data_IF_965563864956
#
_entry.id   IF_965563864956
#
_cell.length_a   1.000
_cell.length_b   1.000
_cell.length_c   1.000
_cell.angle_alpha   90.00
_cell.angle_beta   90.00
_cell.angle_gamma   90.00
#
_symmetry.space_group_name_H-M   'P 1'
#
loop_
_entity.id
_entity.type
_entity.pdbx_description
1 polymer ?
2 polymer ?
3 non-polymer ?
4 non-polymer ?
5 water ?
#
# COMPACT_ATOMS: atom_id res chain seq x y z
N UNK A 1 -15.84 4.47 8.36
CA UNK A 1 -16.72 4.46 9.55
C UNK A 1 -16.22 3.44 10.60
N UNK A 2 -16.35 2.12 10.34
CA UNK A 2 -15.88 1.06 11.28
C UNK A 2 -14.55 0.49 10.76
N UNK A 3 -13.89 1.28 9.92
CA UNK A 3 -12.61 0.98 9.23
C UNK A 3 -11.43 0.93 10.19
N UNK A 4 -10.35 0.30 9.76
CA UNK A 4 -9.07 0.24 10.48
C UNK A 4 -9.02 -0.77 11.61
N UNK A 5 -10.10 -1.48 11.87
CA UNK A 5 -10.06 -2.46 12.98
C UNK A 5 -10.20 -3.87 12.41
N UNK A 6 -9.14 -4.66 12.55
CA UNK A 6 -9.07 -6.01 11.99
C UNK A 6 -9.88 -7.00 12.82
N UNK A 7 -10.90 -7.64 12.21
CA UNK A 7 -11.70 -8.65 12.88
C UNK A 7 -10.82 -9.61 13.69
N UNK A 8 -9.65 -10.02 13.22
CA UNK A 8 -8.93 -11.14 13.85
C UNK A 8 -7.92 -10.64 14.89
N UNK A 9 -7.69 -9.33 14.97
CA UNK A 9 -6.64 -8.76 15.86
C UNK A 9 -7.29 -7.78 16.84
N UNK A 10 -7.52 -6.53 16.45
CA UNK A 10 -8.11 -5.56 17.41
C UNK A 10 -9.40 -6.14 17.97
N UNK A 11 -10.34 -6.50 17.11
CA UNK A 11 -11.72 -6.85 17.57
C UNK A 11 -11.71 -8.09 18.49
N UNK A 12 -10.57 -8.79 18.65
CA UNK A 12 -10.39 -9.93 19.59
C UNK A 12 -9.26 -9.63 20.58
N UNK A 13 -8.97 -8.35 20.84
CA UNK A 13 -7.92 -7.87 21.78
C UNK A 13 -6.62 -8.67 21.59
N UNK A 14 -6.38 -9.14 20.37
CA UNK A 14 -5.16 -9.89 20.00
C UNK A 14 -4.27 -8.97 19.17
N UNK A 15 -2.96 -9.08 19.37
CA UNK A 15 -1.94 -8.23 18.73
C UNK A 15 -1.16 -9.06 17.71
N UNK A 16 -0.78 -8.48 16.58
CA UNK A 16 0.07 -9.22 15.61
C UNK A 16 1.48 -9.32 16.19
N UNK A 17 2.38 -10.02 15.50
CA UNK A 17 3.75 -10.27 16.00
C UNK A 17 4.66 -9.04 15.94
N UNK A 18 4.35 -8.01 15.17
CA UNK A 18 5.33 -6.89 15.07
C UNK A 18 4.72 -5.50 15.25
N UNK A 19 3.50 -5.39 15.76
CA UNK A 19 2.84 -4.07 15.88
C UNK A 19 3.42 -3.20 16.99
N UNK A 20 4.13 -3.80 17.96
CA UNK A 20 4.73 -3.08 19.11
C UNK A 20 5.93 -2.26 18.64
N UNK A 21 6.59 -2.73 17.58
CA UNK A 21 7.77 -2.13 16.93
C UNK A 21 7.41 -0.77 16.34
N UNK A 22 6.17 -0.62 15.86
CA UNK A 22 5.66 0.65 15.30
C UNK A 22 5.40 1.65 16.43
N UNK A 23 4.76 1.22 17.51
CA UNK A 23 4.41 2.04 18.70
C UNK A 23 5.70 2.47 19.43
N UNK A 24 6.71 1.63 19.40
CA UNK A 24 8.03 1.88 20.01
C UNK A 24 8.76 2.96 19.21
N UNK A 25 8.51 2.98 17.90
CA UNK A 25 9.08 3.93 16.92
C UNK A 25 8.56 5.34 17.18
N UNK A 26 7.35 5.45 17.69
CA UNK A 26 6.71 6.74 18.02
C UNK A 26 7.29 7.32 19.32
N UNK A 27 7.67 6.46 20.27
CA UNK A 27 8.09 6.92 21.62
C UNK A 27 9.60 7.22 21.64
N UNK A 28 10.40 6.56 20.86
CA UNK A 28 11.88 6.63 20.75
C UNK A 28 12.28 7.98 20.16
N UNK A 29 13.45 8.50 20.54
CA UNK A 29 13.92 9.79 20.04
C UNK A 29 14.67 9.69 18.73
N UNK B 1 8.34 -7.74 -2.12
CA UNK B 1 8.84 -7.00 -0.96
C UNK B 1 10.10 -7.72 -0.47
N UNK B 2 11.15 -6.96 -0.19
CA UNK B 2 12.51 -7.51 0.11
C UNK B 2 12.73 -7.46 1.63
N UNK B 3 13.31 -8.52 2.19
CA UNK B 3 13.68 -8.75 3.62
C UNK B 3 12.47 -8.55 4.54
N UNK B 4 11.29 -8.94 4.07
CA UNK B 4 10.05 -8.99 4.86
C UNK B 4 9.82 -10.40 5.32
N UNK B 5 8.59 -10.74 5.71
CA UNK B 5 8.23 -12.07 6.28
C UNK B 5 6.74 -12.34 6.03
N UNK B 6 6.34 -13.61 6.11
CA UNK B 6 4.95 -14.05 5.83
C UNK B 6 4.01 -13.27 6.74
N UNK B 7 3.04 -12.59 6.17
CA UNK B 7 1.91 -12.03 6.93
C UNK B 7 1.28 -13.17 7.74
N UNK B 8 0.92 -12.93 9.00
CA UNK B 8 -0.01 -13.82 9.75
C UNK B 8 -1.36 -13.72 9.07
N UNK B 9 -2.31 -14.58 9.39
CA UNK B 9 -3.63 -14.63 8.68
C UNK B 9 -4.41 -13.38 9.11
N UNK B 10 -5.17 -12.78 8.17
CA UNK B 10 -6.01 -11.57 8.37
C UNK B 10 -5.22 -10.39 8.94
N UNK B 11 -3.91 -10.40 8.76
CA UNK B 11 -3.03 -9.32 9.25
C UNK B 11 -3.33 -8.04 8.45
N UNK B 12 -3.67 -8.16 7.16
CA UNK B 12 -3.90 -7.01 6.24
C UNK B 12 -5.16 -7.25 5.43
N UNK B 13 -6.35 -7.23 6.07
CA UNK B 13 -7.59 -7.65 5.41
C UNK B 13 -8.10 -6.66 4.36
N UNK B 15 -5.85 -5.80 1.99
CA UNK B 15 -4.92 -6.06 0.92
C UNK B 15 -5.74 -6.52 -0.29
N UNK B 16 -5.53 -5.91 -1.45
CA UNK B 16 -6.22 -6.26 -2.72
C UNK B 16 -5.15 -6.59 -3.76
N UNK B 17 -5.35 -7.65 -4.56
CA UNK B 17 -4.56 -7.99 -5.76
C UNK B 17 -5.26 -7.36 -6.96
N UNK B 18 -4.51 -6.77 -7.89
CA UNK B 18 -5.04 -6.28 -9.19
C UNK B 18 -4.47 -7.16 -10.32
N UNK B 19 -5.36 -7.79 -11.09
CA UNK B 19 -5.03 -8.73 -12.20
C UNK B 19 -5.48 -8.14 -13.53
N UNK B 20 -4.74 -8.48 -14.58
CA UNK B 20 -5.17 -8.46 -16.01
C UNK B 20 -6.10 -9.67 -16.20
N UNK B 21 -7.16 -9.51 -16.98
CA UNK B 21 -8.15 -10.61 -17.12
C UNK B 21 -7.51 -11.74 -17.90
N UNK B 22 -7.01 -11.41 -19.11
CA UNK B 22 -6.54 -12.36 -20.13
C UNK B 22 -5.27 -11.85 -20.79
N UNK B 23 -4.14 -12.59 -20.71
CA UNK B 23 -4.06 -13.80 -19.89
C UNK B 23 -4.00 -13.42 -18.39
N UNK B 24 -4.59 -14.24 -17.50
CA UNK B 24 -4.71 -13.90 -16.06
C UNK B 24 -3.29 -13.62 -15.55
N UNK B 25 -3.06 -12.41 -15.05
CA UNK B 25 -1.71 -11.92 -14.63
C UNK B 25 -1.86 -10.98 -13.44
N UNK B 26 -1.11 -11.24 -12.37
CA UNK B 26 -0.99 -10.35 -11.19
C UNK B 26 -0.17 -9.11 -11.59
N UNK B 27 -0.79 -7.91 -11.64
CA UNK B 27 -0.15 -6.62 -12.05
C UNK B 27 0.45 -5.92 -10.82
N UNK B 28 -0.32 -5.82 -9.75
CA UNK B 28 -0.13 -4.78 -8.72
C UNK B 28 -0.88 -5.15 -7.43
N UNK B 29 -0.54 -4.46 -6.37
CA UNK B 29 -1.33 -4.38 -5.14
C UNK B 29 -2.31 -3.22 -5.18
N UNK B 30 -3.24 -3.23 -4.23
CA UNK B 30 -4.26 -2.18 -4.02
C UNK B 30 -4.64 -2.24 -2.54
N UNK B 31 -5.61 -1.44 -2.14
CA UNK B 31 -6.11 -1.36 -0.76
C UNK B 31 -7.61 -1.10 -0.83
N UNK B 32 -8.36 -1.79 0.02
CA UNK B 32 -9.82 -1.60 0.15
C UNK B 32 -10.10 -0.48 1.17
N UNK B 33 -10.82 0.57 0.78
CA UNK B 33 -11.08 1.75 1.64
C UNK B 33 -12.58 1.91 1.93
N UNK B 34 -13.43 1.23 1.17
CA UNK B 34 -14.88 1.10 1.41
C UNK B 34 -15.35 -0.25 0.86
N UNK B 35 -16.65 -0.51 0.87
CA UNK B 35 -17.25 -1.71 0.22
C UNK B 35 -17.21 -1.57 -1.31
N UNK B 36 -17.12 -0.34 -1.86
CA UNK B 36 -17.25 -0.10 -3.32
C UNK B 36 -15.88 0.30 -3.91
N UNK B 38 -11.64 0.79 -4.23
CA UNK B 38 -10.30 0.27 -4.11
C UNK B 38 -9.31 1.32 -4.60
N UNK B 39 -8.18 1.40 -3.91
CA UNK B 39 -7.15 2.44 -4.13
C UNK B 39 -5.87 1.77 -4.59
N UNK B 40 -5.14 2.39 -5.51
CA UNK B 40 -3.91 1.81 -6.12
C UNK B 40 -3.03 2.95 -6.68
N UNK B 41 -1.85 2.64 -7.20
CA UNK B 41 -0.94 3.56 -7.90
C UNK B 41 -1.45 3.83 -9.33
N UNK B 42 -1.41 5.08 -9.79
CA UNK B 42 -1.89 5.43 -11.14
C UNK B 42 -1.05 4.63 -12.14
N UNK B 43 0.24 4.37 -11.88
CA UNK B 43 1.16 3.80 -12.90
C UNK B 43 0.94 2.29 -13.09
N UNK B 44 0.11 1.66 -12.27
CA UNK B 44 -0.42 0.29 -12.44
C UNK B 44 -1.42 0.25 -13.59
N UNK B 45 -2.07 1.38 -13.89
CA UNK B 45 -3.15 1.48 -14.91
C UNK B 45 -2.70 2.22 -16.19
N UNK B 46 -1.84 3.23 -16.05
CA UNK B 46 -1.41 4.13 -17.15
C UNK B 46 0.07 4.46 -17.00
N UNK B 47 0.90 3.87 -17.85
CA UNK B 47 2.33 4.22 -17.97
C UNK B 47 2.70 4.01 -19.44
N UNK B 48 2.51 5.02 -20.33
CA UNK B 48 2.87 4.89 -21.73
C UNK B 48 4.30 4.44 -22.03
N UNK B 49 5.32 4.69 -21.17
CA UNK B 49 6.64 4.18 -21.48
C UNK B 49 6.68 2.64 -21.51
N UNK B 51 4.00 0.99 -22.70
CA UNK B 51 2.74 0.85 -23.42
C UNK B 51 1.79 0.07 -22.52
N UNK B 52 1.45 0.66 -21.38
CA UNK B 52 0.45 0.16 -20.40
C UNK B 52 -0.69 1.17 -20.35
N UNK B 53 -1.93 0.75 -20.60
CA UNK B 53 -3.08 1.69 -20.67
C UNK B 53 -4.37 0.91 -20.47
N UNK B 54 -4.61 0.45 -19.24
CA UNK B 54 -5.73 -0.47 -18.92
C UNK B 54 -7.05 0.31 -18.80
N UNK B 55 -8.15 -0.29 -19.27
CA UNK B 55 -9.53 0.20 -19.03
C UNK B 55 -10.19 -0.74 -18.01
N UNK B 56 -11.33 -0.33 -17.44
CA UNK B 56 -12.20 -1.07 -16.49
C UNK B 56 -12.41 -2.55 -16.87
N UNK B 57 -12.72 -2.81 -18.14
CA UNK B 57 -13.06 -4.20 -18.60
C UNK B 57 -11.81 -5.08 -18.62
N UNK B 58 -10.62 -4.49 -18.77
CA UNK B 58 -9.36 -5.26 -18.90
C UNK B 58 -9.03 -5.95 -17.58
N UNK B 59 -9.66 -5.53 -16.48
CA UNK B 59 -9.12 -5.78 -15.11
C UNK B 59 -10.12 -6.47 -14.16
N UNK B 60 -9.54 -7.02 -13.09
CA UNK B 60 -10.23 -7.75 -12.01
C UNK B 60 -9.36 -7.70 -10.74
N UNK B 61 -9.98 -7.55 -9.58
CA UNK B 61 -9.29 -7.59 -8.25
C UNK B 61 -9.70 -8.87 -7.50
N UNK B 62 -8.82 -9.38 -6.64
CA UNK B 62 -9.11 -10.49 -5.69
C UNK B 62 -8.82 -10.00 -4.26
N UNK B 63 -9.86 -10.01 -3.45
CA UNK B 63 -9.88 -9.45 -2.07
C UNK B 63 -9.85 -10.62 -1.10
N UNK B 64 -9.25 -10.42 0.08
CA UNK B 64 -9.28 -11.37 1.19
C UNK B 64 -8.29 -12.49 1.00
N UNK B 65 -7.31 -12.30 0.12
CA UNK B 65 -6.34 -13.35 -0.33
C UNK B 65 -5.09 -13.32 0.54
N UNK B 66 -4.52 -14.48 0.76
CA UNK B 66 -3.33 -14.74 1.60
C UNK B 66 -2.27 -15.46 0.76
N UNK B 67 -2.64 -16.53 0.06
CA UNK B 67 -1.77 -17.31 -0.86
C UNK B 67 -2.23 -17.04 -2.30
N UNK B 68 -1.32 -16.86 -3.28
CA UNK B 68 -1.65 -16.86 -4.74
C UNK B 68 -1.52 -18.29 -5.31
N UNK B 69 -0.69 -19.12 -4.67
CA UNK B 69 -0.44 -20.55 -5.04
C UNK B 69 -1.45 -21.47 -4.29
N UNK B 70 -2.57 -20.88 -3.86
CA UNK B 70 -3.80 -21.57 -3.38
C UNK B 70 -5.00 -20.84 -4.02
N UNK B 71 -6.18 -21.49 -4.02
CA UNK B 71 -7.51 -20.84 -4.14
C UNK B 71 -8.21 -20.97 -2.80
N UNK B 72 -8.85 -19.91 -2.31
CA UNK B 72 -9.24 -19.82 -0.88
C UNK B 72 -10.77 -19.76 -0.75
N UNK B 73 -11.44 -20.88 -1.05
CA UNK B 73 -12.90 -21.02 -1.24
C UNK B 73 -13.66 -20.52 0.01
N UNK B 74 -14.67 -19.65 -0.28
CA UNK B 74 -15.59 -19.07 0.74
C UNK B 74 -14.83 -18.06 1.63
N UNK B 75 -13.59 -17.69 1.26
CA UNK B 75 -12.71 -16.70 1.94
C UNK B 75 -12.42 -15.54 0.96
N UNK B 76 -11.75 -15.82 -0.18
CA UNK B 76 -11.36 -14.79 -1.21
C UNK B 76 -12.57 -14.49 -2.09
N UNK B 77 -12.83 -13.21 -2.35
CA UNK B 77 -13.86 -12.70 -3.29
C UNK B 77 -13.15 -12.01 -4.46
N UNK B 78 -13.72 -12.18 -5.65
CA UNK B 78 -13.26 -11.61 -6.93
C UNK B 78 -14.30 -10.57 -7.36
N UNK B 79 -13.88 -9.40 -7.84
CA UNK B 79 -14.82 -8.33 -8.30
C UNK B 79 -14.31 -7.69 -9.60
N UNK B 80 -15.24 -7.50 -10.53
CA UNK B 80 -14.99 -6.68 -11.74
C UNK B 80 -15.12 -5.23 -11.31
N UNK B 81 -14.67 -4.33 -12.18
CA UNK B 81 -14.48 -2.88 -11.93
C UNK B 81 -15.47 -2.13 -12.82
N UNK B 82 -16.22 -1.18 -12.24
CA UNK B 82 -17.28 -0.37 -12.91
C UNK B 82 -16.60 0.81 -13.60
N UNK B 83 -15.67 1.46 -12.92
CA UNK B 83 -14.90 2.62 -13.45
C UNK B 83 -13.53 2.69 -12.77
N UNK B 84 -12.55 3.18 -13.53
CA UNK B 84 -11.18 3.53 -13.08
C UNK B 84 -11.07 5.05 -13.08
N UNK B 85 -10.51 5.65 -12.04
CA UNK B 85 -10.25 7.10 -12.01
C UNK B 85 -8.78 7.36 -11.68
N UNK B 86 -8.06 7.94 -12.64
CA UNK B 86 -6.67 8.43 -12.47
C UNK B 86 -6.73 9.89 -12.07
N UNK B 87 -5.94 10.27 -11.06
CA UNK B 87 -5.67 11.68 -10.69
C UNK B 87 -5.39 12.48 -11.97
N UNK B 88 -6.17 13.56 -12.20
CA UNK B 88 -5.98 14.37 -13.39
C UNK B 88 -4.63 15.06 -13.50
N UNK B 89 -3.90 15.25 -12.38
CA UNK B 89 -2.52 15.80 -12.38
C UNK B 89 -1.49 14.69 -12.14
N UNK B 90 -1.82 13.41 -12.32
CA UNK B 90 -0.81 12.33 -12.36
C UNK B 90 0.24 12.67 -13.42
N UNK B 91 1.54 12.56 -13.12
CA UNK B 91 2.62 13.01 -14.03
C UNK B 91 3.62 11.89 -14.23
N UNK B 93 5.49 11.56 -17.04
CA UNK B 93 6.55 12.06 -17.92
C UNK B 93 7.83 12.33 -17.14
N UNK B 94 7.67 12.82 -15.92
CA UNK B 94 8.79 13.29 -15.08
C UNK B 94 8.96 12.33 -13.90
N UNK B 95 8.24 12.50 -12.79
CA UNK B 95 8.66 11.87 -11.51
C UNK B 95 7.49 11.13 -10.85
N UNK B 96 6.41 10.84 -11.58
CA UNK B 96 5.30 10.02 -11.01
C UNK B 96 4.59 10.83 -9.90
N UNK B 97 4.61 12.16 -9.98
CA UNK B 97 3.85 13.02 -9.03
C UNK B 97 2.37 12.59 -9.07
N UNK B 98 1.73 12.47 -7.90
CA UNK B 98 0.32 12.04 -7.70
C UNK B 98 0.09 10.66 -8.33
N UNK B 99 0.92 9.69 -7.98
CA UNK B 99 0.84 8.33 -8.57
C UNK B 99 -0.31 7.61 -7.86
N UNK B 100 -1.54 8.02 -8.15
CA UNK B 100 -2.72 7.50 -7.40
C UNK B 100 -3.88 7.25 -8.36
N UNK B 101 -4.67 6.22 -8.10
CA UNK B 101 -5.92 5.93 -8.84
C UNK B 101 -6.90 5.23 -7.94
N UNK B 102 -8.16 5.31 -8.32
CA UNK B 102 -9.33 4.71 -7.62
C UNK B 102 -10.02 3.79 -8.62
N UNK B 103 -10.37 2.60 -8.17
CA UNK B 103 -11.23 1.67 -8.96
C UNK B 103 -12.48 1.40 -8.12
N UNK B 104 -13.63 1.50 -8.77
CA UNK B 104 -14.95 1.28 -8.14
C UNK B 104 -15.43 -0.09 -8.57
N UNK B 105 -15.94 -0.86 -7.60
CA UNK B 105 -16.36 -2.27 -7.82
C UNK B 105 -17.77 -2.30 -8.42
N UNK B 106 -18.01 -3.30 -9.25
CA UNK B 106 -19.33 -3.54 -9.90
C UNK B 106 -20.33 -3.93 -8.81
N UNK B 107 -19.93 -4.89 -7.96
CA UNK B 107 -20.72 -5.29 -6.77
C UNK B 107 -19.93 -4.88 -5.53
N UNK B 108 -20.63 -4.39 -4.49
CA UNK B 108 -20.00 -4.10 -3.22
C UNK B 108 -19.57 -5.44 -2.60
N UNK B 109 -18.34 -5.54 -2.08
CA UNK B 109 -17.81 -6.79 -1.49
C UNK B 109 -18.36 -6.95 -0.06
N UNK B 110 -18.53 -8.20 0.36
CA UNK B 110 -18.99 -8.63 1.69
C UNK B 110 -17.80 -8.57 2.64
N UNK B 111 -17.95 -7.90 3.79
CA UNK B 111 -16.89 -7.86 4.85
C UNK B 111 -16.92 -9.19 5.60
N UNK B 112 -15.73 -9.68 5.88
CA UNK B 112 -15.52 -10.94 6.63
C UNK B 112 -14.30 -10.73 7.52
N UNK B 113 -13.89 -11.81 8.21
CA UNK B 113 -12.70 -11.85 9.10
C UNK B 113 -11.45 -11.59 8.24
N UNK B 114 -11.56 -11.75 6.93
CA UNK B 114 -10.44 -11.71 5.96
C UNK B 114 -10.51 -10.46 5.08
N UNK B 115 -11.70 -9.85 4.94
CA UNK B 115 -11.97 -8.62 4.14
C UNK B 115 -12.49 -7.52 5.08
N UNK B 116 -11.73 -6.42 5.20
CA UNK B 116 -12.07 -5.23 6.01
C UNK B 116 -11.34 -3.99 5.50
N UNK B 117 -12.03 -2.83 5.38
CA UNK B 117 -11.45 -1.61 4.83
C UNK B 117 -10.43 -1.00 5.80
N UNK B 118 -9.40 -0.36 5.26
CA UNK B 118 -8.44 0.50 6.01
C UNK B 118 -9.04 1.91 6.07
N UNK B 119 -8.72 2.66 7.12
CA UNK B 119 -9.12 4.09 7.24
C UNK B 119 -8.20 4.94 6.38
N UNK B 120 -8.68 6.10 5.95
CA UNK B 120 -7.84 7.20 5.39
C UNK B 120 -7.58 8.23 6.46
N UNK B 121 -6.34 8.77 6.51
CA UNK B 121 -5.93 9.71 7.53
C UNK B 121 -6.65 11.05 7.41
N UNK B 122 -6.90 11.68 8.55
CA UNK B 122 -7.27 13.10 8.71
C UNK B 122 -5.99 13.90 8.97
N UNK B 123 -6.16 15.21 8.98
CA UNK B 123 -5.19 16.27 9.31
C UNK B 123 -4.26 15.79 10.43
N UNK B 124 -4.84 15.47 11.57
CA UNK B 124 -4.14 15.17 12.83
C UNK B 124 -3.43 13.83 12.68
N UNK B 125 -4.10 12.84 12.10
CA UNK B 125 -3.48 11.53 11.82
C UNK B 125 -2.23 11.73 10.96
N UNK B 126 -2.25 12.61 9.97
CA UNK B 126 -1.04 12.89 9.17
C UNK B 126 0.02 13.62 10.00
N UNK B 127 -0.38 14.57 10.83
CA UNK B 127 0.55 15.34 11.68
C UNK B 127 1.25 14.39 12.67
N UNK B 128 0.48 13.58 13.37
CA UNK B 128 1.00 12.85 14.54
C UNK B 128 1.88 11.68 14.06
N UNK B 129 1.49 10.99 12.96
CA UNK B 129 2.08 9.67 12.55
C UNK B 129 3.13 9.83 11.45
N UNK B 130 2.86 10.62 10.39
CA UNK B 130 3.84 10.85 9.29
C UNK B 130 5.00 11.78 9.70
N UNK B 131 5.88 11.28 10.56
CA UNK B 131 7.08 11.96 11.12
C UNK B 131 8.29 11.02 10.95
N UNK B 132 9.48 11.61 10.79
CA UNK B 132 10.76 10.91 10.56
C UNK B 132 11.04 9.98 11.75
N UNK B 133 11.48 8.75 11.47
CA UNK B 133 11.79 7.75 12.52
C UNK B 133 10.57 6.92 12.88
N UNK B 134 9.36 7.43 12.64
CA UNK B 134 8.12 6.66 12.87
C UNK B 134 7.98 5.62 11.76
N UNK B 135 7.53 4.43 12.17
CA UNK B 135 7.50 3.21 11.35
C UNK B 135 6.07 2.92 10.98
N UNK B 136 5.87 2.69 9.67
CA UNK B 136 4.63 2.10 9.12
C UNK B 136 4.94 0.72 8.60
N UNK B 137 3.95 0.05 8.01
CA UNK B 137 4.03 -1.32 7.46
C UNK B 137 3.74 -1.29 5.97
N UNK B 138 4.52 -2.05 5.20
CA UNK B 138 4.29 -2.27 3.73
C UNK B 138 4.05 -3.76 3.50
N UNK B 139 3.20 -4.10 2.52
CA UNK B 139 2.75 -5.48 2.24
C UNK B 139 2.61 -5.66 0.73
N UNK B 140 2.73 -6.89 0.24
CA UNK B 140 2.41 -7.21 -1.16
C UNK B 140 2.98 -8.56 -1.57
N UNK B 142 4.61 -8.73 -4.37
CA UNK B 142 5.56 -8.27 -5.37
C UNK B 142 6.86 -9.04 -5.31
N UNK B 143 7.87 -8.53 -6.01
CA UNK B 143 9.19 -9.16 -6.18
C UNK B 143 9.94 -9.25 -4.85
N UNK B 144 10.69 -10.33 -4.73
CA UNK B 144 11.35 -10.83 -3.51
C UNK B 144 12.75 -10.23 -3.46
N UNK B 145 13.35 -9.95 -4.62
CA UNK B 145 14.62 -9.20 -4.73
C UNK B 145 14.53 -8.28 -5.95
N UNK B 146 15.51 -7.39 -6.07
CA UNK B 146 15.83 -6.60 -7.28
C UNK B 146 16.29 -7.56 -8.38
N UNK B 147 15.89 -7.28 -9.63
CA UNK B 147 16.21 -8.20 -10.72
C UNK B 147 16.08 -7.45 -12.04
N UNK B 149 14.00 -6.60 -15.50
CA UNK B 149 12.84 -6.56 -16.38
C UNK B 149 13.21 -7.22 -17.72
N UNK B 155 11.03 -12.31 -8.17
CA UNK B 155 10.87 -13.11 -6.93
C UNK B 155 9.41 -13.22 -6.48
N UNK B 156 8.65 -14.15 -7.05
CA UNK B 156 7.24 -14.41 -6.65
C UNK B 156 7.27 -15.24 -5.35
N UNK B 157 6.69 -14.71 -4.26
CA UNK B 157 6.43 -15.48 -3.05
C UNK B 157 5.03 -16.09 -2.98
N UNK B 158 4.89 -17.24 -2.33
CA UNK B 158 3.59 -17.95 -2.17
C UNK B 158 2.68 -17.15 -1.26
N UNK B 159 3.21 -16.51 -0.21
CA UNK B 159 2.43 -15.88 0.90
C UNK B 159 2.60 -14.34 0.94
N UNK B 160 1.55 -13.59 1.30
CA UNK B 160 1.61 -12.10 1.35
C UNK B 160 2.78 -11.68 2.23
N UNK B 161 3.55 -10.69 1.81
CA UNK B 161 4.80 -10.31 2.53
C UNK B 161 4.57 -9.02 3.33
N UNK B 162 5.27 -8.87 4.45
CA UNK B 162 5.10 -7.66 5.30
C UNK B 162 6.44 -7.21 5.88
N UNK B 163 6.69 -5.91 5.81
CA UNK B 163 7.90 -5.31 6.42
C UNK B 163 7.50 -3.97 7.05
N UNK B 164 7.98 -3.74 8.28
CA UNK B 164 7.92 -2.44 8.96
C UNK B 164 9.17 -1.63 8.57
N UNK B 165 9.01 -0.37 8.16
CA UNK B 165 10.09 0.55 7.67
C UNK B 165 9.84 1.93 8.27
N UNK B 166 10.86 2.66 8.76
CA UNK B 166 10.63 3.97 9.37
C UNK B 166 10.60 5.04 8.28
N UNK B 167 9.90 6.16 8.52
CA UNK B 167 9.91 7.32 7.58
C UNK B 167 11.26 8.01 7.74
N UNK B 168 11.74 8.60 6.66
CA UNK B 168 13.08 9.21 6.52
C UNK B 168 12.87 10.72 6.34
N UNK B 169 13.72 11.52 7.00
CA UNK B 169 13.81 13.00 6.89
C UNK B 169 13.82 13.36 5.39
N UNK B 170 13.11 14.42 5.03
CA UNK B 170 12.94 14.88 3.63
C UNK B 170 14.31 15.16 2.99
N UNK B 171 15.27 15.81 3.67
CA UNK B 171 16.62 16.04 3.10
C UNK B 171 17.48 14.81 2.75
N UNK B 172 17.38 13.70 3.51
CA UNK B 172 18.12 12.43 3.21
C UNK B 172 17.44 11.76 2.01
N UNK B 173 16.12 11.86 1.91
CA UNK B 173 15.37 11.33 0.75
C UNK B 173 15.90 12.01 -0.50
N UNK B 174 15.93 13.35 -0.51
CA UNK B 174 16.35 14.19 -1.68
C UNK B 174 17.81 13.90 -2.04
N UNK B 175 18.67 13.69 -1.04
CA UNK B 175 20.13 13.43 -1.24
C UNK B 175 20.33 12.04 -1.85
N UNK B 176 19.36 11.12 -1.73
CA UNK B 176 19.54 9.69 -2.08
C UNK B 176 19.58 9.49 -3.60
N UNK B 177 19.04 10.43 -4.39
CA UNK B 177 18.55 10.21 -5.77
C UNK B 177 18.58 11.51 -6.59
N UNK B 178 18.74 11.43 -7.90
CA UNK B 178 18.74 12.62 -8.79
C UNK B 178 17.29 12.89 -9.18
N UNK B 179 16.39 11.94 -8.96
CA UNK B 179 14.95 12.07 -9.26
C UNK B 179 14.35 13.15 -8.35
N UNK B 180 13.74 14.17 -8.97
CA UNK B 180 12.96 15.27 -8.33
C UNK B 180 11.79 14.65 -7.58
N UNK B 181 11.66 14.97 -6.31
CA UNK B 181 10.58 14.42 -5.45
C UNK B 181 9.71 15.64 -5.13
N UNK B 182 8.43 15.45 -4.82
CA UNK B 182 7.51 16.57 -4.48
C UNK B 182 6.93 16.35 -3.08
N UNK B 183 6.12 17.32 -2.62
CA UNK B 183 5.33 17.28 -1.38
C UNK B 183 4.32 16.12 -1.40
N UNK B 184 3.92 15.67 -2.58
CA UNK B 184 2.91 14.59 -2.74
C UNK B 184 3.57 13.20 -2.55
N UNK B 185 4.81 13.11 -2.11
CA UNK B 185 5.55 11.85 -1.93
C UNK B 185 6.27 11.86 -0.57
N UNK B 186 6.51 10.69 0.01
CA UNK B 186 7.48 10.53 1.13
C UNK B 186 8.27 9.24 0.86
N UNK B 187 9.41 9.11 1.54
CA UNK B 187 10.34 7.95 1.41
C UNK B 187 10.51 7.29 2.79
N UNK B 188 10.75 5.99 2.79
CA UNK B 188 10.83 5.09 3.98
C UNK B 188 11.90 4.03 3.74
N UNK B 189 12.49 3.51 4.82
CA UNK B 189 13.56 2.51 4.76
C UNK B 189 14.69 2.88 5.73
N UNK B 190 15.58 1.92 5.98
CA UNK B 190 16.63 2.06 7.01
C UNK B 190 17.83 2.71 6.33
N UNK B 191 18.47 3.68 6.99
CA UNK B 191 19.72 4.34 6.56
C UNK B 191 20.80 3.27 6.43
N UNK B 192 21.79 3.41 5.54
CA UNK B 192 22.89 2.47 5.54
C UNK B 192 23.53 2.74 6.91
N UNK B 193 23.91 1.67 7.60
CA UNK B 193 24.53 1.77 8.95
C UNK B 193 23.46 2.08 10.01
N UNK B 194 22.26 1.58 9.75
CA UNK B 194 21.16 1.55 10.74
C UNK B 194 21.01 0.07 11.13
N UNK B 195 21.48 -0.84 10.29
CA UNK B 195 21.55 -2.28 10.62
C UNK B 195 20.35 -3.09 10.18
N UNK B 196 19.20 -2.44 10.02
CA UNK B 196 18.01 -3.22 9.60
C UNK B 196 17.84 -3.04 8.09
N UNK B 197 17.06 -3.91 7.46
CA UNK B 197 16.93 -3.75 6.00
C UNK B 197 15.48 -3.96 5.60
N UNK B 198 15.20 -3.60 4.35
CA UNK B 198 13.96 -3.98 3.67
C UNK B 198 13.43 -2.84 2.86
N UNK B 199 12.47 -3.17 1.99
CA UNK B 199 11.97 -2.30 0.91
C UNK B 199 10.78 -2.99 0.25
N UNK B 200 9.90 -2.22 -0.36
CA UNK B 200 8.99 -2.68 -1.42
C UNK B 200 9.84 -2.94 -2.67
N UNK B 201 9.21 -3.36 -3.77
CA UNK B 201 9.92 -3.73 -5.01
C UNK B 201 8.91 -3.70 -6.15
N UNK B 202 9.38 -3.92 -7.38
CA UNK B 202 8.49 -4.02 -8.57
C UNK B 202 7.47 -5.15 -8.28
N UNK B 203 6.21 -4.88 -8.60
CA UNK B 203 5.07 -5.75 -8.27
C UNK B 203 4.33 -5.23 -7.04
N UNK B 204 4.98 -4.47 -6.15
CA UNK B 204 4.36 -4.10 -4.86
C UNK B 204 3.54 -2.79 -5.03
N UNK B 205 3.76 -2.06 -6.14
CA UNK B 205 3.07 -0.78 -6.48
C UNK B 205 1.57 -0.85 -6.21
N UNK B 206 1.03 0.19 -5.58
CA UNK B 206 -0.41 0.32 -5.35
C UNK B 206 -0.79 -0.24 -3.99
N UNK B 207 0.07 -1.09 -3.41
CA UNK B 207 -0.05 -1.65 -2.06
C UNK B 207 0.08 -0.55 -1.03
N UNK B 208 -0.49 -0.76 0.16
CA UNK B 208 -0.52 0.31 1.16
C UNK B 208 0.73 0.34 2.04
N UNK B 209 1.07 1.55 2.48
CA UNK B 209 1.97 1.84 3.61
C UNK B 209 1.03 2.29 4.74
N UNK B 210 0.90 1.49 5.81
CA UNK B 210 -0.18 1.73 6.82
C UNK B 210 0.47 1.99 8.19
N UNK B 211 -0.17 2.80 9.02
CA UNK B 211 0.32 3.04 10.41
C UNK B 211 -0.84 2.83 11.39
N UNK B 212 -0.50 2.31 12.57
CA UNK B 212 -1.44 2.06 13.67
C UNK B 212 -1.45 3.27 14.59
N UNK B 213 -2.58 3.95 14.68
CA UNK B 213 -2.80 5.12 15.57
C UNK B 213 -2.76 4.61 17.00
N UNK B 214 -1.95 5.25 17.89
CA UNK B 214 -1.85 4.85 19.28
C UNK B 214 -3.00 5.43 20.10
N UNK B 215 -3.94 6.12 19.44
CA UNK B 215 -5.05 6.86 20.08
C UNK B 215 -6.35 6.06 20.05
N UNK B 216 -6.68 5.41 18.93
CA UNK B 216 -8.00 4.75 18.67
C UNK B 216 -7.79 3.34 18.06
N UNK B 217 -6.56 2.85 18.05
CA UNK B 217 -6.19 1.47 17.65
C UNK B 217 -6.49 1.20 16.16
N UNK B 218 -6.80 2.21 15.35
CA UNK B 218 -7.19 2.01 13.93
C UNK B 218 -5.96 2.07 13.03
N UNK B 220 -4.39 3.18 9.46
CA UNK B 220 -4.59 4.27 8.50
C UNK B 220 -3.66 4.03 7.30
N UNK B 221 -4.10 4.34 6.09
CA UNK B 221 -3.25 4.27 4.87
C UNK B 221 -2.65 5.64 4.60
N UNK B 222 -1.37 5.76 4.90
CA UNK B 222 -0.58 7.00 4.77
C UNK B 222 0.05 7.08 3.40
N UNK B 223 0.36 5.93 2.79
CA UNK B 223 1.13 5.88 1.52
C UNK B 223 0.67 4.77 0.57
N UNK B 224 1.05 4.91 -0.72
CA UNK B 224 0.92 3.89 -1.79
C UNK B 224 2.32 3.65 -2.34
N UNK B 225 2.74 2.39 -2.40
CA UNK B 225 4.04 2.02 -3.03
C UNK B 225 4.00 2.60 -4.45
N UNK B 226 5.00 3.45 -4.76
CA UNK B 226 5.09 4.22 -6.03
C UNK B 226 6.37 3.87 -6.78
N UNK B 228 11.10 3.49 -6.85
CA UNK B 228 12.43 3.41 -6.26
C UNK B 228 13.52 3.26 -7.31
N UNK B 229 14.74 2.98 -6.87
CA UNK B 229 15.84 2.62 -7.80
C UNK B 229 16.39 1.30 -7.26
N UNK B 230 16.30 0.23 -8.04
CA UNK B 230 16.43 -1.13 -7.50
C UNK B 230 15.50 -1.31 -6.32
N UNK B 231 15.84 -2.28 -5.47
CA UNK B 231 15.09 -2.62 -4.23
C UNK B 231 16.16 -2.90 -3.15
N UNK B 232 16.00 -2.28 -1.99
CA UNK B 232 16.80 -2.52 -0.75
C UNK B 232 18.30 -2.28 -0.97
N UNK B 233 18.69 -1.22 -1.68
CA UNK B 233 20.14 -0.84 -1.78
C UNK B 233 20.51 0.09 -0.60
N UNK B 234 21.68 -0.16 0.00
CA UNK B 234 22.35 0.80 0.89
C UNK B 234 22.23 2.19 0.24
N UNK B 235 21.72 3.17 0.96
CA UNK B 235 21.76 4.59 0.56
C UNK B 235 20.64 4.95 -0.41
N UNK B 236 19.68 4.04 -0.64
CA UNK B 236 18.40 4.24 -1.38
C UNK B 236 17.23 3.90 -0.46
N UNK B 237 16.08 4.52 -0.75
CA UNK B 237 14.82 4.39 0.03
C UNK B 237 13.68 4.28 -0.96
N UNK B 238 12.61 3.59 -0.58
CA UNK B 238 11.35 3.47 -1.35
C UNK B 238 10.54 4.74 -1.23
N UNK B 239 9.84 5.13 -2.30
CA UNK B 239 9.07 6.38 -2.39
C UNK B 239 7.60 5.97 -2.42
N UNK B 240 6.76 6.70 -1.68
CA UNK B 240 5.36 6.36 -1.37
C UNK B 240 4.53 7.55 -1.79
N UNK B 241 3.42 7.35 -2.47
CA UNK B 241 2.47 8.44 -2.79
C UNK B 241 1.93 8.88 -1.44
N UNK B 242 1.92 10.19 -1.20
CA UNK B 242 1.48 10.81 0.07
C UNK B 242 -0.06 10.85 0.15
N UNK B 243 -0.73 9.91 0.84
CA UNK B 243 -2.21 9.74 0.73
C UNK B 243 -2.91 10.97 1.32
N UNK B 244 -2.43 11.56 2.41
CA UNK B 244 -3.14 12.73 2.99
C UNK B 244 -3.17 13.89 1.98
N UNK B 245 -2.06 14.22 1.33
CA UNK B 245 -2.03 15.46 0.50
C UNK B 245 -3.02 15.36 -0.66
N UNK B 246 -3.40 14.14 -1.06
CA UNK B 246 -4.32 13.87 -2.21
C UNK B 246 -5.72 13.41 -1.76
N UNK B 247 -6.06 13.56 -0.46
CA UNK B 247 -7.32 13.02 0.16
C UNK B 247 -8.54 13.75 -0.41
N UNK B 248 -8.43 15.04 -0.65
CA UNK B 248 -9.57 15.86 -1.11
C UNK B 248 -10.01 15.35 -2.49
N UNK B 250 -9.53 12.17 -3.60
CA UNK B 250 -10.15 10.90 -3.37
C UNK B 250 -11.60 11.13 -2.95
N UNK B 251 -11.81 12.19 -2.14
CA UNK B 251 -13.13 12.59 -1.58
C UNK B 251 -14.05 13.13 -2.69
N UNK B 252 -13.58 14.06 -3.52
CA UNK B 252 -14.37 14.56 -4.68
C UNK B 252 -14.92 13.33 -5.43
N UNK B 253 -14.03 12.39 -5.77
CA UNK B 253 -14.32 11.18 -6.61
C UNK B 253 -15.31 10.27 -5.89
N UNK B 254 -15.10 10.05 -4.59
CA UNK B 254 -15.93 9.17 -3.72
C UNK B 254 -17.29 9.84 -3.42
N UNK B 255 -17.35 11.15 -3.12
CA UNK B 255 -18.59 11.89 -2.72
C UNK B 255 -19.52 12.04 -3.93
N UNK B 256 -19.20 11.42 -5.07
CA UNK B 256 -19.83 11.65 -6.39
C UNK B 256 -20.19 10.32 -7.07
N UNK B 257 -20.24 9.20 -6.33
CA UNK B 257 -20.60 7.82 -6.77
C UNK B 257 -19.83 7.44 -8.07
#
# INVERSE_FOLDING_TARGET
ADCGLRPLFEKKSLEDKTERELLESYIDGR
IVEGSDAEIGMSPXQVMLFRKSPQELLCGASLISDRXVLTAAHCLLYPPXDKNFTENDLLVRIGKHSRTRYERNIEKISMLEKIYIHPRYNXRENLDRDIALMKLKKPVAFSDYIHPVCLPDRETAASLLQAGYKGRVTGXGNLKETXTANVGKGQPSVLQVVNLPIVERPVCKDSTRIRITDNMFCAGYKPDEGKRGDACEGDSGGPFVMKSPFNNRXYQMGIVSXGEGCDRDGKYGFYTHVFRLKKXIQKVIDQFGE
#
